data_IF_786423085437
#
_entry.id   IF_786423085437
#
_cell.length_a   1.000
_cell.length_b   1.000
_cell.length_c   1.000
_cell.angle_alpha   90.00
_cell.angle_beta   90.00
_cell.angle_gamma   90.00
#
_symmetry.space_group_name_H-M   'P 1'
#
loop_
_entity.id
_entity.type
_entity.pdbx_description
1 polymer ?
#
# COMPACT_ATOMS: atom_id res chain seq x y z
N UNK A 1 -11.88 -21.36 -13.20
CA UNK A 1 -10.41 -21.39 -13.28
C UNK A 1 -9.27 -21.47 -14.35
N UNK A 2 -8.44 -20.81 -15.28
CA UNK A 2 -7.14 -20.75 -16.27
C UNK A 2 -6.55 -20.15 -15.67
N UNK A 3 -5.42 -21.31 -15.39
CA UNK A 3 -4.08 -20.88 -15.04
C UNK A 3 -3.28 -21.27 -16.40
N UNK A 4 -2.38 -20.01 -16.70
CA UNK A 4 -1.28 -20.01 -18.17
C UNK A 4 -0.23 -20.01 -16.98
N UNK A 5 0.69 -20.96 -17.88
CA UNK A 5 2.05 -20.92 -16.83
C UNK A 5 2.80 -20.91 -17.90
N UNK A 6 3.89 -19.60 -17.98
CA UNK A 6 4.99 -19.56 -19.08
C UNK A 6 6.33 -19.91 -18.48
N UNK A 7 6.46 -21.04 -19.31
CA UNK A 7 7.97 -21.34 -18.84
C UNK A 7 9.24 -21.14 -17.71
N UNK A 8 9.60 -22.64 -17.00
CA UNK A 8 10.74 -22.42 -16.92
C UNK A 8 10.90 -23.85 -16.74
N UNK A 9 12.37 -24.25 -17.31
CA UNK A 9 12.82 -25.73 -17.49
C UNK A 9 12.94 -26.11 -15.91
N UNK A 10 12.97 -25.73 -15.23
CA UNK A 10 13.18 -25.89 -13.42
C UNK A 10 12.80 -26.17 -12.66
N UNK A 11 11.02 -25.62 -12.76
CA UNK A 11 10.41 -25.42 -11.99
C UNK A 11 9.20 -25.80 -11.96
N UNK A 12 8.55 -26.83 -11.30
CA UNK A 12 7.23 -27.50 -11.18
C UNK A 12 6.44 -26.68 -10.62
N UNK A 13 4.81 -26.42 -11.27
CA UNK A 13 3.88 -26.09 -10.62
C UNK A 13 3.09 -27.25 -10.29
N UNK A 14 2.80 -27.57 -8.61
CA UNK A 14 1.76 -28.23 -8.23
C UNK A 14 0.99 -27.76 -7.90
N UNK A 15 -0.47 -28.21 -8.46
CA UNK A 15 -1.81 -27.59 -7.86
C UNK A 15 -2.48 -28.80 -7.24
N UNK A 16 -3.06 -28.62 -6.07
CA UNK A 16 -4.27 -29.31 -4.82
C UNK A 16 -5.60 -28.48 -4.94
N UNK A 17 -6.60 -29.67 -5.00
CA UNK A 17 -7.89 -28.43 -4.91
C UNK A 17 -8.26 -29.63 -3.72
N UNK A 18 -8.43 -28.81 -2.69
CA UNK A 18 -10.05 -29.04 -1.63
C UNK A 18 -10.94 -28.65 -1.78
N UNK A 19 -12.18 -29.22 -2.45
CA UNK A 19 -13.80 -28.63 -2.67
C UNK A 19 -13.09 -27.41 -3.27
N UNK A 20 -13.79 -25.73 -2.95
CA UNK A 20 -13.51 -24.84 -3.32
C UNK A 20 -11.97 -23.85 -2.77
N UNK A 21 -11.24 -25.05 -2.35
CA UNK A 21 -9.98 -24.30 -2.22
C UNK A 21 -9.02 -24.81 -3.37
N UNK A 22 -8.00 -23.79 -3.77
CA UNK A 22 -7.08 -24.07 -4.74
C UNK A 22 -5.59 -23.56 -3.90
N UNK A 23 -4.70 -24.83 -3.91
CA UNK A 23 -3.32 -24.10 -3.64
C UNK A 23 -2.13 -24.60 -4.61
N UNK A 24 -1.61 -23.35 -5.31
CA UNK A 24 -0.58 -23.46 -6.07
C UNK A 24 0.77 -23.52 -5.57
N UNK A 25 1.68 -24.51 -5.47
CA UNK A 25 2.99 -24.35 -4.94
C UNK A 25 3.97 -24.30 -6.26
N UNK A 26 4.89 -23.83 -5.97
CA UNK A 26 6.33 -23.80 -6.93
C UNK A 26 7.11 -24.47 -6.17
N UNK A 27 7.63 -25.80 -6.91
CA UNK A 27 8.59 -26.85 -6.40
C UNK A 27 9.59 -26.44 -7.54
N UNK A 28 11.08 -26.47 -6.37
CA UNK A 28 12.41 -26.15 -7.47
C UNK A 28 12.64 -27.49 -7.32
N UNK A 29 13.15 -27.83 -8.54
CA UNK A 29 14.02 -29.25 -8.85
C UNK A 29 15.31 -29.31 -8.29
N UNK A 30 15.55 -29.89 -6.87
CA UNK A 30 17.34 -29.77 -6.67
C UNK A 30 18.58 -29.32 -6.76
N UNK A 31 18.27 -30.01 -8.26
CA UNK A 31 19.50 -30.68 -9.15
C UNK A 31 20.25 -30.32 -10.48
N UNK A 32 19.83 -28.65 -10.44
CA UNK A 32 19.54 -27.85 -12.23
C UNK A 32 19.96 -26.71 -11.84
N UNK A 33 21.12 -26.41 -11.88
CA UNK A 33 22.24 -24.81 -12.11
C UNK A 33 21.19 -23.81 -12.93
N UNK A 34 20.63 -23.55 -13.03
CA UNK A 34 19.74 -22.86 -13.99
C UNK A 34 18.83 -21.87 -13.36
N UNK A 35 18.85 -20.39 -13.54
CA UNK A 35 17.90 -19.34 -13.28
C UNK A 35 16.49 -19.58 -13.27
N UNK A 36 15.46 -19.93 -11.96
CA UNK A 36 14.31 -20.24 -12.37
C UNK A 36 13.74 -19.30 -12.09
N UNK A 37 13.51 -18.49 -13.45
CA UNK A 37 12.33 -17.56 -13.37
C UNK A 37 11.10 -18.01 -14.33
N UNK A 38 10.00 -17.81 -13.12
CA UNK A 38 8.53 -18.38 -13.39
C UNK A 38 7.77 -17.26 -13.50
N UNK A 39 7.15 -17.27 -14.58
CA UNK A 39 5.68 -16.38 -14.24
C UNK A 39 4.28 -17.25 -14.92
N UNK A 40 3.55 -16.99 -13.61
CA UNK A 40 2.11 -17.36 -13.49
C UNK A 40 1.19 -16.26 -13.59
N UNK A 41 0.69 -16.82 -14.47
CA UNK A 41 -1.18 -16.16 -14.62
C UNK A 41 -2.17 -16.91 -14.06
N UNK A 42 -2.89 -16.16 -12.78
CA UNK A 42 -3.34 -17.33 -12.33
C UNK A 42 -5.05 -16.21 -12.53
N UNK A 43 -6.30 -16.99 -13.05
CA UNK A 43 -7.36 -16.01 -13.30
C UNK A 43 -8.61 -16.90 -12.25
N UNK A 44 -8.72 -15.80 -10.80
CA UNK A 44 -9.71 -16.32 -9.70
C UNK A 44 -11.10 -15.06 -10.06
N UNK A 45 -12.18 -15.66 -9.65
CA UNK A 45 -13.33 -15.05 -9.42
C UNK A 45 -13.28 -13.55 -8.80
N UNK A 46 -13.72 -12.39 -9.09
CA UNK A 46 -13.67 -10.91 -8.43
C UNK A 46 -13.53 -11.34 -6.88
N UNK A 47 -14.69 -12.10 -7.00
CA UNK A 47 -14.59 -12.10 -5.02
C UNK A 47 -13.77 -13.32 -4.60
N UNK A 48 -12.96 -13.42 -5.12
CA UNK A 48 -12.03 -14.70 -4.51
C UNK A 48 -11.51 -14.03 -3.46
N UNK A 49 -11.01 -15.32 -2.01
CA UNK A 49 -10.04 -15.22 -1.09
C UNK A 49 -8.95 -15.80 -1.94
N UNK A 50 -7.86 -14.74 -1.78
CA UNK A 50 -6.52 -14.81 -2.48
C UNK A 50 -5.28 -14.42 -1.64
N UNK A 51 -4.42 -15.81 -1.22
CA UNK A 51 -3.20 -15.64 -0.18
C UNK A 51 -2.07 -15.88 -0.77
N UNK A 52 -1.11 -15.03 -1.33
CA UNK A 52 0.23 -15.42 -1.92
C UNK A 52 0.95 -14.73 -1.26
N UNK A 53 2.33 -15.65 -1.18
CA UNK A 53 3.13 -15.86 -0.57
C UNK A 53 4.13 -15.75 -1.34
N UNK A 54 5.36 -15.18 -1.46
CA UNK A 54 6.67 -15.69 -2.36
C UNK A 54 7.87 -14.69 -1.32
N UNK A 55 9.07 -15.79 -1.66
CA UNK A 55 10.15 -15.32 -0.95
C UNK A 55 10.79 -13.99 -1.49
N UNK A 56 10.93 -13.91 -3.08
CA UNK A 56 11.09 -13.23 -3.75
C UNK A 56 10.09 -13.11 -5.10
N UNK A 57 10.83 -12.21 -6.25
CA UNK A 57 9.85 -11.56 -7.98
C UNK A 57 8.78 -10.95 -6.96
N UNK A 58 8.08 -10.64 -8.29
CA UNK A 58 7.20 -9.77 -8.37
C UNK A 58 5.80 -10.47 -8.33
N UNK A 59 4.96 -9.73 -7.31
CA UNK A 59 3.40 -9.95 -7.24
C UNK A 59 2.60 -9.37 -7.63
N UNK A 60 2.01 -9.44 -8.53
CA UNK A 60 0.50 -8.56 -8.88
C UNK A 60 -0.55 -8.91 -8.90
N UNK A 61 -1.58 -8.45 -8.40
CA UNK A 61 -2.89 -8.47 -7.72
C UNK A 61 -3.88 -7.36 -8.51
N UNK A 62 -4.66 -7.98 -9.37
CA UNK A 62 -5.67 -6.68 -9.98
C UNK A 62 -6.74 -6.95 -10.08
N UNK A 63 -7.82 -5.96 -10.27
CA UNK A 63 -9.64 -6.54 -10.45
C UNK A 63 -10.40 -7.41 -9.76
N UNK A 64 -9.40 -7.19 -8.29
CA UNK A 64 -10.27 -8.30 -7.20
C UNK A 64 -11.28 -7.12 -6.26
N UNK A 65 -12.22 -7.69 -5.68
CA UNK A 65 -13.17 -7.68 -4.60
C UNK A 65 -13.36 -8.63 -3.41
N UNK A 66 -12.51 -9.60 -3.46
CA UNK A 66 -12.54 -9.99 -1.99
C UNK A 66 -11.23 -9.71 -1.04
N UNK A 67 -10.98 -10.45 0.13
CA UNK A 67 -10.17 -10.37 0.50
C UNK A 67 -8.87 -11.02 0.13
N UNK A 68 -7.57 -10.35 -0.02
CA UNK A 68 -6.60 -10.18 -0.56
C UNK A 68 -5.57 -10.81 0.46
N UNK A 69 -4.45 -11.51 1.03
CA UNK A 69 -3.61 -11.59 1.38
C UNK A 69 -2.19 -11.79 1.06
N UNK A 70 -1.61 -10.78 1.00
CA UNK A 70 0.27 -10.76 0.05
C UNK A 70 0.99 -10.40 0.82
N UNK A 71 1.70 -11.39 0.89
CA UNK A 71 3.13 -12.10 1.77
C UNK A 71 4.29 -11.84 1.28
N UNK A 72 5.53 -11.28 1.27
CA UNK A 72 6.69 -11.17 0.95
C UNK A 72 7.88 -10.71 1.79
N UNK A 73 9.24 -11.41 1.19
CA UNK A 73 10.31 -11.01 1.95
C UNK A 73 11.15 -9.97 1.37
N UNK A 74 11.38 -10.12 -0.29
CA UNK A 74 12.30 -9.28 -0.69
C UNK A 74 11.55 -8.96 -1.90
N UNK A 75 10.62 -9.41 -2.51
CA UNK A 75 9.96 -9.00 -3.54
C UNK A 75 9.24 -7.92 -3.62
N UNK A 76 8.84 -7.67 -5.03
CA UNK A 76 7.76 -6.43 -4.95
C UNK A 76 6.78 -6.56 -4.82
N UNK A 77 5.69 -5.53 -4.25
CA UNK A 77 4.21 -5.65 -4.45
C UNK A 77 3.73 -5.05 -5.65
N UNK A 78 2.79 -5.34 -6.05
CA UNK A 78 1.73 -4.46 -7.27
C UNK A 78 0.20 -4.71 -6.71
N UNK A 79 -0.32 -3.90 -6.29
CA UNK A 79 -1.68 -4.06 -6.45
C UNK A 79 -2.16 -3.06 -7.16
N UNK A 80 -3.51 -2.70 -8.25
CA UNK A 80 -3.98 -2.26 -9.02
C UNK A 80 -5.90 -2.84 -8.90
N UNK A 81 -6.45 -1.32 -9.46
CA UNK A 81 -7.81 -1.58 -10.26
C UNK A 81 -8.77 -2.52 -8.84
N UNK A 82 -8.24 -1.97 -7.45
CA UNK A 82 -9.46 -2.65 -6.67
C UNK A 82 -10.32 -2.16 -6.21
N UNK A 83 -11.16 -2.74 -5.99
CA UNK A 83 -12.62 -2.37 -5.57
C UNK A 83 -13.32 -3.00 -4.76
N UNK A 84 -13.82 -1.96 -2.98
CA UNK A 84 -14.87 -2.82 -2.45
C UNK A 84 -14.08 -3.98 -1.86
N UNK A 85 -12.74 -4.08 -1.65
CA UNK A 85 -11.75 -5.08 -0.99
C UNK A 85 -11.33 -5.04 0.30
N UNK A 86 -11.01 -5.69 0.83
CA UNK A 86 -9.43 -6.35 1.87
C UNK A 86 -8.53 -6.30 1.79
N UNK A 87 -7.55 -5.74 1.88
CA UNK A 87 -5.92 -5.81 1.47
C UNK A 87 -5.24 -5.73 2.61
N UNK A 88 -4.51 -6.80 2.49
CA UNK A 88 -3.48 -6.96 3.62
C UNK A 88 -2.29 -7.58 2.86
N UNK A 89 -1.08 -6.50 3.63
CA UNK A 89 0.08 -6.68 2.50
C UNK A 89 1.32 -6.50 3.79
N UNK A 90 2.08 -7.81 4.07
CA UNK A 90 3.32 -7.59 4.70
C UNK A 90 4.51 -7.50 3.31
N UNK A 91 5.53 -6.80 3.84
CA UNK A 91 6.92 -6.78 3.45
C UNK A 91 8.11 -6.77 3.65
N UNK A 92 9.10 -7.76 4.07
CA UNK A 92 10.38 -7.02 5.17
C UNK A 92 10.99 -6.17 4.12
N UNK A 93 11.61 -6.11 2.64
CA UNK A 93 12.32 -5.34 2.57
C UNK A 93 11.65 -4.66 0.55
N UNK A 94 10.81 -5.83 0.25
CA UNK A 94 10.06 -5.09 -1.21
C UNK A 94 9.56 -4.23 -1.10
N UNK A 95 9.45 -3.10 -2.24
CA UNK A 95 8.75 -2.31 -2.74
C UNK A 95 6.94 -2.47 -2.97
N UNK A 96 5.79 -2.27 -2.17
CA UNK A 96 4.97 -1.88 -1.93
C UNK A 96 3.84 -0.73 -3.00
N UNK A 97 3.79 -1.16 -4.25
CA UNK A 97 2.45 0.17 -4.92
C UNK A 97 1.10 -0.56 -5.11
N UNK A 98 0.51 0.54 -4.41
CA UNK A 98 -1.04 0.48 -4.72
C UNK A 98 -1.95 1.37 -5.44
N UNK A 99 -2.21 1.38 -6.62
CA UNK A 99 -2.68 1.80 -7.71
C UNK A 99 -4.07 1.96 -8.07
N UNK A 100 -4.84 2.86 -8.01
CA UNK A 100 -6.75 2.62 -8.42
C UNK A 100 -6.84 2.32 -7.36
N UNK A 101 -7.01 2.48 -6.38
CA UNK A 101 -7.73 2.08 -5.33
C UNK A 101 -9.27 2.39 -4.77
N UNK A 102 -10.13 2.04 -4.69
CA UNK A 102 -11.50 2.85 -4.04
C UNK A 102 -12.53 1.62 -3.45
N UNK A 103 -12.93 2.54 -2.21
CA UNK A 103 -13.85 1.61 -1.18
C UNK A 103 -13.20 0.68 -0.32
N UNK A 104 -11.91 0.56 -0.23
CA UNK A 104 -11.01 -0.21 -0.07
C UNK A 104 -10.77 -0.35 1.57
N UNK A 105 -10.53 -1.20 2.41
CA UNK A 105 -9.58 -1.48 3.87
C UNK A 105 -8.29 -2.43 3.37
N UNK A 106 -6.97 -1.42 3.94
CA UNK A 106 -5.91 -1.29 3.51
C UNK A 106 -4.74 -1.38 4.53
N UNK A 107 -4.59 -2.75 5.15
CA UNK A 107 -3.42 -2.44 6.24
C UNK A 107 -2.40 -2.95 5.44
N UNK A 108 -0.81 -2.27 4.91
CA UNK A 108 0.33 -2.57 4.89
C UNK A 108 1.37 -2.40 5.89
N UNK A 109 1.88 -3.66 6.27
CA UNK A 109 2.96 -3.61 6.91
C UNK A 109 4.65 -3.50 6.34
N UNK A 110 5.51 -2.72 6.79
CA UNK A 110 6.70 -2.86 6.06
C UNK A 110 7.90 -2.94 6.98
N UNK A 111 9.39 -3.46 7.12
CA UNK A 111 10.05 -3.09 7.58
C UNK A 111 10.63 -1.79 7.04
N UNK A 112 11.80 -2.35 5.91
CA UNK A 112 12.31 -1.25 5.08
C UNK A 112 12.00 -1.37 3.65
N UNK A 113 10.66 -1.77 3.17
CA UNK A 113 10.17 -1.61 1.41
C UNK A 113 9.51 -0.38 1.85
N UNK A 114 9.69 0.51 0.64
CA UNK A 114 9.14 1.94 0.24
C UNK A 114 7.75 1.54 -0.20
N UNK A 115 6.60 2.23 0.46
CA UNK A 115 5.19 2.51 -0.03
C UNK A 115 4.65 3.09 -0.59
N UNK A 116 3.89 3.10 -1.44
CA UNK A 116 3.34 3.83 -3.01
C UNK A 116 1.76 3.47 -2.97
N UNK A 117 1.06 4.72 -2.54
CA UNK A 117 -0.25 4.80 -2.54
C UNK A 117 -0.66 6.19 -3.74
N UNK A 118 -0.98 4.89 -5.01
CA UNK A 118 -1.56 6.13 -6.08
C UNK A 118 -3.05 6.26 -6.22
N UNK A 119 -3.38 6.97 -6.03
CA UNK A 119 -5.00 7.17 -7.05
C UNK A 119 -5.92 6.57 -5.90
N UNK A 120 -5.51 6.79 -4.09
CA UNK A 120 -6.30 5.60 -3.47
C UNK A 120 -7.76 6.47 -2.81
N UNK A 121 -8.91 6.31 -2.64
CA UNK A 121 -9.86 7.21 -2.56
C UNK A 121 -11.17 6.43 -1.83
N UNK A 122 -11.50 7.14 -0.97
CA UNK A 122 -12.77 6.79 -0.33
C UNK A 122 -12.32 5.46 0.58
N UNK A 123 -11.32 5.47 0.88
CA UNK A 123 -10.35 3.90 1.78
C UNK A 123 -10.04 4.12 3.08
N UNK A 124 -10.24 3.82 3.71
CA UNK A 124 -9.59 3.18 5.28
C UNK A 124 -8.26 2.43 4.73
N UNK A 125 -7.09 3.42 5.08
CA UNK A 125 -5.76 3.13 4.72
C UNK A 125 -4.92 2.98 6.12
N UNK A 126 -4.53 1.50 6.16
CA UNK A 126 -3.43 1.84 7.59
C UNK A 126 -1.84 1.57 6.74
N UNK A 127 -0.86 2.63 6.92
CA UNK A 127 0.61 2.01 6.33
C UNK A 127 1.79 2.01 7.66
N UNK A 128 1.88 0.91 7.96
CA UNK A 128 3.22 1.10 9.08
C UNK A 128 4.42 0.40 8.40
N UNK A 129 5.76 1.47 8.39
CA UNK A 129 6.92 1.76 8.20
C UNK A 129 8.00 1.40 8.77
N UNK A 130 8.97 0.57 9.16
CA UNK A 130 9.79 0.48 10.16
C UNK A 130 10.85 1.76 9.42
N UNK A 131 11.02 2.00 8.07
CA UNK A 131 12.20 2.57 7.74
C UNK A 131 12.22 2.70 5.88
N UNK A 132 11.00 2.51 5.25
CA UNK A 132 10.70 2.99 3.98
C UNK A 132 10.22 3.88 4.03
N UNK A 133 10.05 4.88 3.00
CA UNK A 133 9.98 5.74 2.17
C UNK A 133 7.96 5.70 2.00
N UNK A 134 7.42 6.57 2.61
CA UNK A 134 5.78 6.19 2.31
C UNK A 134 5.41 7.46 1.33
N UNK A 135 4.80 7.43 0.74
CA UNK A 135 4.57 8.46 -0.51
C UNK A 135 2.77 7.98 -1.01
N UNK A 136 2.32 9.25 -0.73
CA UNK A 136 0.60 9.24 -1.31
C UNK A 136 0.57 10.03 -2.07
N UNK A 137 -0.33 9.42 -3.71
CA UNK A 137 -0.18 11.05 -4.29
C UNK A 137 -1.81 10.40 -5.31
N UNK A 138 -2.77 11.60 -4.76
CA UNK A 138 -3.87 11.54 -5.52
C UNK A 138 -5.05 12.21 -4.50
N UNK A 139 -6.45 11.91 -5.43
CA UNK A 139 -7.31 12.59 -4.52
C UNK A 139 -7.49 11.67 -3.53
N UNK A 140 -7.68 11.75 -2.02
CA UNK A 140 -8.52 11.02 -1.26
C UNK A 140 -9.88 10.58 -1.39
N UNK A 141 -10.57 11.45 -1.91
CA UNK A 141 -11.90 11.37 -2.30
C UNK A 141 -12.53 12.24 -1.30
N UNK A 142 -13.79 12.17 -0.30
CA UNK A 142 -14.93 12.96 1.01
C UNK A 142 -14.68 11.89 1.78
N UNK A 143 -14.41 10.43 1.94
CA UNK A 143 -14.91 9.92 2.91
C UNK A 143 -13.59 8.82 3.76
N UNK A 144 -12.23 9.08 3.39
CA UNK A 144 -10.86 8.14 3.46
C UNK A 144 -10.62 8.52 4.93
N UNK A 145 -10.29 7.68 5.73
CA UNK A 145 -9.26 7.51 6.64
C UNK A 145 -8.01 6.90 6.33
N UNK A 146 -6.67 8.11 6.39
CA UNK A 146 -5.41 7.31 6.35
C UNK A 146 -4.50 8.03 7.19
N UNK A 147 -4.08 6.53 7.78
CA UNK A 147 -3.30 6.47 8.96
C UNK A 147 -1.20 6.23 8.28
N UNK A 148 -0.83 7.06 8.32
CA UNK A 148 0.68 6.94 7.89
C UNK A 148 1.60 6.50 8.89
N UNK A 149 2.01 5.57 9.25
CA UNK A 149 3.18 5.55 10.41
C UNK A 149 4.33 5.02 9.82
N UNK A 150 5.66 6.15 10.24
CA UNK A 150 6.90 5.74 9.80
C UNK A 150 7.81 5.83 10.86
N UNK A 151 8.80 5.51 11.00
CA UNK A 151 9.67 5.28 12.24
C UNK A 151 10.92 6.06 11.62
N UNK A 152 11.74 5.41 10.42
CA UNK A 152 12.45 6.47 10.00
C UNK A 152 12.87 6.82 8.55
N UNK A 153 11.76 6.59 7.59
CA UNK A 153 11.59 6.43 6.89
C UNK A 153 10.59 8.04 6.36
N UNK A 154 10.85 8.92 5.47
CA UNK A 154 10.07 10.06 5.04
C UNK A 154 8.89 9.91 4.87
N UNK A 155 8.08 10.86 4.90
CA UNK A 155 6.86 10.55 4.24
C UNK A 155 6.08 12.21 3.57
N UNK A 156 5.78 11.47 2.30
CA UNK A 156 5.75 12.90 0.88
C UNK A 156 4.38 12.37 0.53
N UNK A 157 3.11 13.15 1.02
CA UNK A 157 1.88 13.21 0.94
C UNK A 157 1.13 14.40 -0.24
N UNK A 158 0.92 14.00 -1.34
CA UNK A 158 0.11 15.22 -2.57
C UNK A 158 -1.15 14.54 -2.65
N UNK A 159 -1.66 15.56 -2.53
CA UNK A 159 -2.93 16.21 -2.29
C UNK A 159 -3.37 16.90 -3.57
N UNK A 160 -4.64 17.07 -4.13
CA UNK A 160 -4.81 18.28 -4.99
C UNK A 160 -5.41 19.65 -4.45
N UNK A 161 -5.00 20.79 -4.74
CA UNK A 161 -5.66 21.55 -3.53
C UNK A 161 -7.20 22.00 -3.30
N UNK A 162 -7.98 21.20 -3.89
CA UNK A 162 -9.33 21.59 -3.75
C UNK A 162 -10.16 20.48 -3.16
N UNK A 163 -9.10 19.72 -2.85
CA UNK A 163 -9.55 18.11 -2.11
C UNK A 163 -10.34 18.67 -0.42
N UNK A 164 -11.25 18.34 -0.10
CA UNK A 164 -11.35 18.66 1.71
C UNK A 164 -11.01 17.13 2.27
N UNK A 165 -9.48 17.66 3.34
CA UNK A 165 -9.18 16.61 3.73
C UNK A 165 -8.59 17.43 5.10
N UNK A 166 -8.58 16.92 6.08
CA UNK A 166 -8.45 17.02 7.93
C UNK A 166 -6.90 16.28 7.72
N UNK A 167 -5.80 16.89 8.00
CA UNK A 167 -4.52 16.49 8.29
C UNK A 167 -3.98 16.55 9.86
N UNK A 168 -3.60 15.67 10.19
CA UNK A 168 -3.38 15.55 11.73
C UNK A 168 -1.85 15.51 12.07
N UNK A 169 -0.71 15.63 12.03
CA UNK A 169 0.79 15.52 11.84
C UNK A 169 1.10 15.39 12.96
N UNK A 170 2.20 13.96 13.58
CA UNK A 170 2.46 13.78 14.88
C UNK A 170 4.08 13.83 14.48
N UNK A 171 4.83 14.24 14.83
CA UNK A 171 6.14 14.22 14.45
C UNK A 171 6.82 14.44 16.22
N UNK A 172 7.71 13.75 16.39
CA UNK A 172 8.76 13.63 17.46
C UNK A 172 10.23 14.35 17.33
N UNK A 173 10.72 13.97 16.54
CA UNK A 173 12.16 15.01 16.38
C UNK A 173 12.04 15.16 14.70
N UNK A 174 11.39 15.52 14.26
CA UNK A 174 11.41 15.65 12.32
C UNK A 174 10.92 16.70 12.38
N UNK A 175 11.57 17.14 11.72
CA UNK A 175 11.37 18.41 10.33
C UNK A 175 10.16 18.31 9.77
N UNK A 176 8.89 19.09 9.53
CA UNK A 176 7.73 19.26 9.07
C UNK A 176 7.79 20.50 7.84
N UNK A 177 8.02 20.46 7.23
CA UNK A 177 8.12 21.48 5.55
C UNK A 177 6.74 21.46 5.12
N UNK A 178 5.79 22.29 5.55
CA UNK A 178 4.96 22.81 4.95
C UNK A 178 5.20 23.91 4.07
N UNK A 179 5.24 23.98 2.99
CA UNK A 179 5.08 24.61 1.42
C UNK A 179 3.86 24.76 1.49
N UNK A 180 3.01 25.71 1.64
CA UNK A 180 1.64 26.09 1.34
C UNK A 180 1.59 27.44 1.08
N UNK A 181 1.28 27.90 -0.30
CA UNK A 181 0.97 29.44 -0.25
C UNK A 181 -0.61 30.22 0.49
N UNK A 182 -0.97 29.15 1.34
CA UNK A 182 -2.17 30.40 2.34
C UNK A 182 -1.47 31.03 3.67
N UNK A 183 -1.43 31.50 3.97
CA UNK A 183 -1.42 32.12 5.10
C UNK A 183 -1.96 31.67 6.69
N UNK A 184 -1.62 31.37 7.49
CA UNK A 184 -2.26 31.57 9.06
C UNK A 184 -1.25 31.15 10.14
N UNK A 185 -0.44 31.73 10.33
CA UNK A 185 0.42 31.59 12.04
C UNK A 185 0.86 30.39 12.45
N UNK A 186 2.27 30.49 12.17
CA UNK A 186 2.64 30.30 13.94
C UNK A 186 2.76 30.81 14.64
N UNK A 187 2.75 30.33 16.34
CA UNK A 187 3.93 29.97 17.07
C UNK A 187 3.99 28.67 17.13
N UNK A 188 5.16 27.55 17.63
CA UNK A 188 5.86 26.96 18.88
C UNK A 188 5.07 25.75 18.79
N UNK A 189 5.84 24.56 18.74
CA UNK A 189 6.10 23.54 19.76
C UNK A 189 4.82 22.49 19.56
N UNK A 190 5.00 21.05 19.08
CA UNK A 190 4.20 19.98 19.38
C UNK A 190 2.85 19.84 19.26
N UNK A 191 2.86 19.19 18.43
CA UNK A 191 1.56 19.04 17.53
C UNK A 191 0.57 19.88 16.63
N UNK A 192 0.86 20.15 15.22
CA UNK A 192 0.09 20.50 14.74
C UNK A 192 -1.40 19.91 14.45
N UNK A 193 -2.58 20.33 14.53
CA UNK A 193 -4.16 19.89 14.53
C UNK A 193 -4.34 21.14 13.15
N UNK A 194 -4.46 20.67 12.15
CA UNK A 194 -4.61 22.04 10.90
C UNK A 194 -6.13 22.01 10.91
N UNK A 195 -6.91 22.70 11.85
CA UNK A 195 -8.32 23.14 11.50
C UNK A 195 -9.10 23.70 9.97
N UNK A 196 -9.79 23.00 9.66
CA UNK A 196 -10.61 23.08 8.62
C UNK A 196 -11.95 24.11 9.37
N UNK A 197 -12.31 24.84 8.17
CA UNK A 197 -13.28 25.77 8.29
C UNK A 197 -14.45 25.19 9.07
N UNK A 198 -15.21 25.46 10.14
CA UNK A 198 -16.76 24.74 10.69
C UNK A 198 -17.64 24.66 9.59
N UNK A 199 -17.55 23.83 8.90
CA UNK A 199 -18.79 23.53 8.23
C UNK A 199 -18.58 22.34 6.70
N UNK A 200 -17.27 21.40 7.09
CA UNK A 200 -17.26 20.54 5.94
C UNK A 200 -17.28 19.11 6.70
N UNK A 201 -18.32 18.43 6.85
CA UNK A 201 -18.51 17.20 7.50
C UNK A 201 -18.32 16.07 6.86
N UNK A 202 -17.99 16.09 5.26
CA UNK A 202 -17.59 15.09 4.64
C UNK A 202 -15.85 15.47 4.01
N UNK A 203 -14.55 15.31 4.94
CA UNK A 203 -13.37 15.34 4.69
C UNK A 203 -12.66 14.06 5.27
N UNK A 204 -12.13 13.55 3.90
CA UNK A 204 -10.90 12.75 4.38
C UNK A 204 -9.74 13.10 5.33
N UNK A 205 -9.09 11.51 6.34
CA UNK A 205 -8.85 12.30 7.79
C UNK A 205 -7.62 11.94 7.03
N UNK A 206 -6.37 12.50 7.31
CA UNK A 206 -4.88 12.24 7.33
C UNK A 206 -4.22 12.11 8.77
N UNK A 207 -4.00 10.82 9.55
CA UNK A 207 -3.41 10.90 10.53
C UNK A 207 -2.07 10.44 10.38
N UNK A 208 -0.53 11.39 10.21
CA UNK A 208 0.69 11.40 9.70
C UNK A 208 1.76 11.01 11.05
N UNK A 209 2.12 10.36 10.93
CA UNK A 209 3.16 9.83 12.10
C UNK A 209 4.25 9.61 11.63
N UNK A 210 5.51 10.23 12.09
CA UNK A 210 6.66 10.23 11.86
C UNK A 210 7.34 10.06 13.22
N UNK A 211 8.47 9.14 13.37
CA UNK A 211 9.76 9.83 14.59
C UNK A 211 10.66 10.13 14.42
N UNK A 212 11.30 9.88 13.11
CA UNK A 212 13.01 10.54 12.73
C UNK A 212 13.04 10.90 11.14
N UNK A 213 11.66 10.61 10.34
CA UNK A 213 12.11 10.79 8.64
C UNK A 213 11.05 12.59 9.09
N UNK A 214 11.28 12.98 7.64
CA UNK A 214 10.62 14.09 7.57
C UNK A 214 9.49 14.32 7.02
N UNK A 215 8.41 14.84 7.46
CA UNK A 215 7.18 14.88 6.60
C UNK A 215 7.16 16.31 5.77
N UNK A 216 6.87 15.42 4.06
CA UNK A 216 6.45 16.86 3.52
C UNK A 216 4.91 16.55 2.36
N UNK A 217 3.89 17.88 2.87
CA UNK A 217 2.91 17.59 2.61
C UNK A 217 3.06 18.72 1.24
N UNK A 218 2.45 18.15 0.02
CA UNK A 218 2.27 18.96 -1.17
C UNK A 218 0.91 19.18 -1.94
N UNK A 219 0.31 20.31 -1.81
CA UNK A 219 -0.73 21.04 -2.67
C UNK A 219 -0.76 22.01 -4.12
N UNK A 220 -0.28 20.67 -5.10
CA UNK A 220 -0.32 21.56 -6.58
C UNK A 220 -1.68 22.46 -6.97
#
# INVERSE_FOLDING_TARGET
MVTTISHANTVKLESEQHGNRIDLRSVATPNISGGSLVEYTVLVPLEAFVRLESMNGVIHARGLRGDIVMETASGSIEVSDMMDAHLHVKTLKGPVTLSSIQNCHLDVTSVTGDVSLRNVAESSVVVNSGGGRITYDGDPGTMGDYRLTSHSGDLTITIPANAPVEITERARNAESLIKSPYTGTEPTATGKKSLLKPGISNASRFVLRSFRGKIQLRRP
#
